data_IF_755345656280
#
_entry.id   IF_755345656280
#
_cell.length_a   1.000
_cell.length_b   1.000
_cell.length_c   1.000
_cell.angle_alpha   90.00
_cell.angle_beta   90.00
_cell.angle_gamma   90.00
#
_symmetry.space_group_name_H-M   'P 1'
#
loop_
_entity.id
_entity.type
_entity.pdbx_description
1 polymer ?
#
# COMPACT_ATOMS: atom_id res chain seq x y z
N UNK A 1 -16.16 -12.30 -25.35
CA UNK A 1 -16.74 -11.43 -24.36
C UNK A 1 -15.76 -10.97 -23.04
N UNK A 2 -14.82 -9.81 -23.06
CA UNK A 2 -13.84 -9.20 -22.19
C UNK A 2 -14.90 -8.77 -21.23
N UNK A 3 -15.00 -9.49 -20.35
CA UNK A 3 -15.55 -9.18 -18.82
C UNK A 3 -14.52 -8.23 -18.79
N UNK A 4 -14.99 -6.95 -18.11
CA UNK A 4 -14.14 -5.58 -17.78
C UNK A 4 -13.30 -6.29 -16.30
N UNK A 5 -11.96 -6.82 -16.42
CA UNK A 5 -11.42 -6.53 -15.42
C UNK A 5 -11.52 -5.09 -14.25
N UNK A 6 -12.10 -5.52 -13.34
CA UNK A 6 -12.22 -4.76 -12.34
C UNK A 6 -10.77 -4.64 -11.72
N UNK A 7 -9.86 -3.37 -12.40
CA UNK A 7 -8.61 -3.63 -11.22
C UNK A 7 -8.67 -3.95 -10.34
N UNK A 8 -7.86 -4.79 -10.43
CA UNK A 8 -8.25 -5.38 -8.23
C UNK A 8 -7.25 -4.27 -7.80
N UNK A 9 -7.86 -3.51 -7.28
CA UNK A 9 -7.01 -2.47 -6.22
C UNK A 9 -6.61 -3.09 -5.02
N UNK A 10 -5.34 -3.01 -4.64
CA UNK A 10 -4.66 -3.03 -3.13
C UNK A 10 -4.62 -1.44 -2.35
N UNK A 11 -5.35 -1.46 -1.35
CA UNK A 11 -5.61 -0.31 -0.98
C UNK A 11 -4.81 -0.49 0.75
N UNK A 12 -3.93 0.14 0.74
CA UNK A 12 -2.91 0.73 1.67
C UNK A 12 -2.94 2.02 2.77
N UNK A 13 -3.97 1.41 3.73
CA UNK A 13 -3.65 2.84 4.70
C UNK A 13 -2.85 3.01 6.13
N UNK A 14 -2.14 3.81 6.16
CA UNK A 14 -1.44 4.53 7.46
C UNK A 14 -2.04 5.53 8.04
N UNK A 15 -1.71 4.67 9.04
CA UNK A 15 -1.54 5.52 10.66
C UNK A 15 -0.18 6.17 11.11
N UNK A 16 0.29 7.21 10.95
CA UNK A 16 1.60 8.16 11.12
C UNK A 16 1.95 8.21 12.14
N UNK A 17 2.76 7.91 12.64
CA UNK A 17 3.86 8.53 14.04
C UNK A 17 4.79 8.60 14.01
N UNK A 18 5.43 8.96 14.77
CA UNK A 18 6.81 9.39 15.31
C UNK A 18 7.61 8.16 15.51
N UNK A 19 6.85 7.53 16.26
CA UNK A 19 7.71 5.73 16.94
C UNK A 19 7.31 4.74 15.87
N UNK A 20 6.29 4.43 15.33
CA UNK A 20 5.62 3.52 14.58
C UNK A 20 4.70 3.39 13.69
N UNK A 21 5.00 3.14 12.31
CA UNK A 21 3.39 3.24 11.16
C UNK A 21 3.06 1.91 11.52
N UNK A 22 1.13 2.23 11.72
CA UNK A 22 0.26 1.48 11.56
C UNK A 22 -0.35 1.30 9.88
N UNK A 23 0.43 0.03 9.05
CA UNK A 23 -0.24 0.22 7.82
C UNK A 23 -1.84 -1.06 7.73
N UNK A 24 -2.24 -0.60 6.91
CA UNK A 24 -3.63 -1.87 7.00
C UNK A 24 -3.72 -2.18 5.32
N UNK A 25 -3.61 -2.99 5.55
CA UNK A 25 -3.58 -3.65 3.13
C UNK A 25 -4.90 -4.39 3.21
N UNK A 26 -5.65 -3.76 2.50
CA UNK A 26 -6.97 -4.62 1.38
C UNK A 26 -6.52 -5.19 0.53
N UNK A 27 -6.19 -6.47 -0.03
CA UNK A 27 -5.77 -6.61 -1.32
C UNK A 27 -6.56 -8.26 -1.81
N UNK A 28 -6.65 -8.32 -3.15
CA UNK A 28 -7.56 -9.45 -3.54
C UNK A 28 -7.02 -11.40 -3.02
N UNK A 29 -5.90 -11.00 -3.03
CA UNK A 29 -5.53 -12.26 -2.23
C UNK A 29 -5.56 -12.39 -0.86
N UNK A 30 -5.54 -11.37 0.04
CA UNK A 30 -5.61 -11.31 1.38
C UNK A 30 -7.25 -11.65 1.66
N UNK A 31 -8.01 -13.02 2.67
CA UNK A 31 -9.03 -13.11 3.20
C UNK A 31 -9.48 -11.70 4.08
N UNK A 32 -8.90 -11.24 4.75
CA UNK A 32 -9.31 -10.09 5.22
C UNK A 32 -8.05 -9.13 5.25
N UNK A 33 -8.72 -8.04 5.82
CA UNK A 33 -7.84 -6.77 6.37
C UNK A 33 -6.63 -7.02 6.69
N UNK A 34 -5.43 -7.18 6.44
CA UNK A 34 -3.84 -7.48 7.36
C UNK A 34 -3.24 -5.99 7.89
N UNK A 35 -2.77 -6.03 9.37
CA UNK A 35 -2.18 -4.98 9.56
C UNK A 35 -1.01 -5.11 9.96
N UNK A 36 0.48 -4.74 9.48
CA UNK A 36 1.51 -4.32 9.88
C UNK A 36 1.95 -3.12 10.40
N UNK A 37 3.04 -3.41 11.57
CA UNK A 37 3.70 -2.36 12.25
C UNK A 37 5.09 -2.31 12.09
N UNK A 38 5.27 -1.11 11.21
CA UNK A 38 6.65 -0.48 11.13
C UNK A 38 7.60 0.40 12.00
N UNK A 39 8.16 0.37 11.79
CA UNK A 39 8.95 1.47 12.64
C UNK A 39 8.94 3.04 12.06
N UNK A 40 8.62 3.91 12.79
CA UNK A 40 8.54 5.46 12.80
C UNK A 40 9.33 6.03 11.56
N UNK A 41 8.94 6.27 10.09
CA UNK A 41 10.04 6.71 9.07
C UNK A 41 10.87 5.71 8.32
N UNK A 42 10.15 4.12 8.53
CA UNK A 42 10.84 3.37 7.94
C UNK A 42 10.25 3.25 6.24
N UNK A 43 10.70 4.28 5.80
CA UNK A 43 10.34 4.42 4.32
C UNK A 43 10.40 2.80 3.51
N UNK A 44 12.03 2.14 3.46
CA UNK A 44 12.36 1.33 2.94
C UNK A 44 10.88 -0.24 3.11
N UNK A 45 10.76 -0.29 4.58
CA UNK A 45 10.02 -1.04 4.42
C UNK A 45 8.68 -1.53 4.19
N UNK A 46 8.32 -0.03 4.46
CA UNK A 46 6.90 0.41 3.62
C UNK A 46 6.91 0.25 2.08
N UNK A 47 7.74 0.73 1.42
CA UNK A 47 8.16 0.42 0.17
C UNK A 47 8.22 -0.83 -0.50
N UNK A 48 9.08 -1.71 0.19
CA UNK A 48 8.87 -3.46 0.15
C UNK A 48 7.27 -4.03 0.32
N UNK A 49 6.86 -3.67 1.63
CA UNK A 49 5.54 -4.18 2.02
C UNK A 49 4.63 -4.13 0.49
N UNK A 50 4.20 -3.03 0.50
CA UNK A 50 3.54 -2.07 -0.78
C UNK A 50 3.92 -3.13 -2.05
N UNK A 51 5.31 -2.99 -2.33
CA UNK A 51 5.35 -3.25 -3.58
C UNK A 51 5.05 -5.36 -3.79
N UNK A 52 5.41 -6.22 -2.43
CA UNK A 52 4.86 -7.25 -1.96
C UNK A 52 3.80 -7.81 -2.30
N UNK A 53 2.79 -6.88 -1.76
CA UNK A 53 1.54 -6.91 -1.96
C UNK A 53 0.32 -6.64 -3.30
N UNK A 54 1.06 -5.98 -3.74
CA UNK A 54 0.89 -5.56 -5.42
C UNK A 54 1.33 -7.22 -5.99
N UNK A 55 2.26 -6.75 -6.05
CA UNK A 55 3.03 -8.34 -6.50
C UNK A 55 2.25 -9.37 -6.71
N UNK A 56 1.72 -10.15 -4.93
CA UNK A 56 0.85 -11.32 -4.96
C UNK A 56 -0.55 -11.21 -5.64
N UNK A 57 -0.69 -9.90 -5.49
CA UNK A 57 -2.55 -9.48 -6.36
C UNK A 57 -2.09 -9.74 -7.46
N UNK A 58 -0.92 -9.21 -8.05
CA UNK A 58 -0.89 -9.41 -9.88
C UNK A 58 -0.80 -11.26 -9.90
N UNK A 59 0.18 -11.48 -9.34
CA UNK A 59 0.45 -13.27 -9.45
C UNK A 59 -1.41 -13.91 -9.67
N UNK A 60 -2.31 -13.71 -8.65
CA UNK A 60 -3.21 -13.85 -8.65
C UNK A 60 -4.46 -13.23 -9.37
N UNK A 61 -4.91 -12.24 -10.00
CA UNK A 61 -5.15 -11.28 -10.83
C UNK A 61 -4.66 -10.76 -12.61
N UNK A 62 -4.13 -10.75 -11.95
CA UNK A 62 -3.43 -10.56 -13.70
C UNK A 62 -2.63 -9.38 -13.50
N UNK A 63 -1.77 -8.32 -14.81
CA UNK A 63 -0.79 -7.33 -14.36
C UNK A 63 -1.90 -5.85 -13.83
N UNK A 64 -3.39 -5.67 -14.03
CA UNK A 64 -3.81 -4.47 -13.78
C UNK A 64 -3.88 -4.08 -12.06
N UNK A 65 -3.07 -4.57 -11.41
CA UNK A 65 -3.03 -4.16 -10.08
C UNK A 65 -2.23 -2.87 -9.67
N UNK A 66 -2.86 -2.19 -8.86
CA UNK A 66 -2.18 -0.93 -8.56
C UNK A 66 -2.53 -0.72 -6.86
N UNK A 67 -2.02 -0.15 -6.36
CA UNK A 67 -1.42 0.23 -4.89
C UNK A 67 -2.75 1.75 -4.73
N UNK A 68 -3.54 1.80 -4.48
CA UNK A 68 -4.17 2.97 -3.24
C UNK A 68 -3.34 3.71 -2.00
N UNK A 69 -3.07 4.60 -1.87
CA UNK A 69 -2.41 4.75 -0.96
C UNK A 69 -2.97 5.96 -0.28
N UNK A 70 -3.49 5.65 1.80
CA UNK A 70 -3.95 6.71 2.32
C UNK A 70 -3.37 6.93 3.54
N UNK A 71 -3.18 8.34 3.77
CA UNK A 71 -2.45 8.81 5.07
C UNK A 71 -3.27 10.22 5.50
N UNK A 72 -2.78 9.88 6.90
CA UNK A 72 -3.56 11.33 7.53
C UNK A 72 -2.57 12.72 7.00
N UNK A 73 -2.97 14.02 6.98
CA UNK A 73 -2.12 14.95 6.41
C UNK A 73 -1.53 15.76 7.57
N UNK A 74 -0.58 15.29 7.83
CA UNK A 74 0.33 16.37 8.67
C UNK A 74 2.03 16.63 8.19
N UNK A 75 2.96 16.75 8.82
CA UNK A 75 4.31 17.19 8.77
C UNK A 75 4.72 15.82 8.13
N UNK A 76 4.50 14.64 8.73
CA UNK A 76 4.95 13.41 8.34
C UNK A 76 5.09 13.28 6.82
N UNK A 77 3.46 13.22 6.32
CA UNK A 77 2.34 12.50 5.37
C UNK A 77 2.74 13.52 4.35
N UNK A 78 3.16 15.36 4.59
CA UNK A 78 3.63 15.76 3.46
C UNK A 78 4.90 15.01 2.20
N UNK A 79 5.97 15.31 3.62
CA UNK A 79 7.14 14.12 2.88
C UNK A 79 6.91 12.69 2.75
N UNK A 80 6.26 11.88 3.46
CA UNK A 80 5.51 10.56 2.40
C UNK A 80 4.88 10.57 0.77
N UNK A 81 4.09 11.75 0.71
CA UNK A 81 3.48 11.56 -0.47
C UNK A 81 4.50 12.31 -1.38
N UNK A 82 5.49 12.92 -0.76
CA UNK A 82 6.77 13.24 -1.78
C UNK A 82 7.78 12.33 -2.38
N UNK A 83 7.95 11.60 -1.23
CA UNK A 83 8.34 9.93 -1.12
C UNK A 83 7.72 9.20 -2.30
N UNK A 84 6.32 8.83 -2.22
CA UNK A 84 5.91 8.14 -3.20
C UNK A 84 5.15 8.28 -4.28
N UNK A 85 5.44 9.45 -4.65
CA UNK A 85 5.10 10.24 -5.85
C UNK A 85 6.56 10.23 -6.56
N UNK A 86 7.84 9.74 -6.20
CA UNK A 86 9.10 9.40 -6.75
C UNK A 86 9.12 8.01 -7.10
N UNK A 87 8.19 7.29 -6.86
CA UNK A 87 8.55 5.94 -6.75
C UNK A 87 7.69 5.19 -7.91
N UNK A 88 6.68 5.59 -9.05
CA UNK A 88 6.27 5.41 -9.87
C UNK A 88 4.34 5.43 -9.83
#
# INVERSE_FOLDING_TARGET
MMTPSIAATCFVAIDLSKSKWLVALDAPHLAKIKSVRLDGFDTPGLIDLVRATVAAATELCGADQRPVVCFETGYDGFWLQRLLSNEG
#
